data_IF_308059132326
#
_entry.id   IF_308059132326
#
_cell.length_a   1.000
_cell.length_b   1.000
_cell.length_c   1.000
_cell.angle_alpha   90.00
_cell.angle_beta   90.00
_cell.angle_gamma   90.00
#
_symmetry.space_group_name_H-M   'P 1'
#
loop_
_entity.id
_entity.type
_entity.pdbx_description
1 polymer ?
2 branched ?
3 non-polymer ?
4 water ?
#
# COMPACT_ATOMS: atom_id res chain seq x y z
N UNK A 1 -10.60 -23.35 -21.86
CA UNK A 1 -10.31 -21.89 -21.95
C UNK A 1 -11.64 -21.11 -21.94
N UNK A 2 -11.55 -19.78 -21.76
CA UNK A 2 -12.70 -18.90 -21.50
C UNK A 2 -13.16 -19.05 -20.06
N UNK A 3 -14.21 -18.32 -19.67
CA UNK A 3 -14.76 -18.35 -18.29
C UNK A 3 -14.06 -17.36 -17.39
N UNK A 4 -14.48 -17.21 -16.13
CA UNK A 4 -13.88 -16.23 -15.23
C UNK A 4 -12.39 -16.46 -14.84
N UNK A 5 -11.64 -15.36 -14.68
CA UNK A 5 -10.35 -15.26 -13.95
C UNK A 5 -10.55 -14.55 -12.61
N UNK A 6 -9.70 -14.87 -11.64
CA UNK A 6 -9.65 -14.26 -10.28
C UNK A 6 -8.30 -13.58 -10.08
N UNK A 7 -8.28 -12.41 -9.45
CA UNK A 7 -7.05 -11.67 -9.06
C UNK A 7 -7.14 -11.27 -7.60
N UNK A 8 -6.01 -11.30 -6.89
CA UNK A 8 -5.95 -11.12 -5.43
C UNK A 8 -4.95 -9.99 -5.07
N UNK A 9 -5.39 -8.98 -4.34
CA UNK A 9 -4.56 -7.79 -4.06
C UNK A 9 -4.32 -7.66 -2.56
N UNK A 10 -3.10 -7.21 -2.18
CA UNK A 10 -2.70 -7.10 -0.80
C UNK A 10 -3.37 -5.86 -0.21
N UNK A 11 -3.35 -5.68 1.11
CA UNK A 11 -3.85 -4.45 1.69
C UNK A 11 -2.99 -3.27 1.25
N UNK A 12 -3.45 -2.09 1.61
CA UNK A 12 -2.77 -0.81 1.34
C UNK A 12 -1.66 -0.79 2.37
N UNK A 13 -0.40 -0.48 1.99
CA UNK A 13 0.68 -0.33 2.97
C UNK A 13 0.29 0.43 4.26
N UNK A 14 -0.29 1.63 4.13
CA UNK A 14 -0.55 2.45 5.34
C UNK A 14 -1.51 1.71 6.25
N UNK A 15 -2.46 0.95 5.70
CA UNK A 15 -3.48 0.17 6.47
C UNK A 15 -2.80 -0.93 7.31
N UNK A 16 -1.66 -1.45 6.86
CA UNK A 16 -0.93 -2.58 7.50
C UNK A 16 -0.05 -2.09 8.64
N UNK A 17 0.28 -0.80 8.69
CA UNK A 17 1.29 -0.23 9.64
C UNK A 17 0.62 0.53 10.80
N UNK A 18 -0.64 0.95 10.67
CA UNK A 18 -1.35 1.72 11.71
C UNK A 18 -2.34 0.79 12.39
N UNK A 19 -2.05 0.38 13.63
CA UNK A 19 -2.93 -0.62 14.31
C UNK A 19 -4.36 -0.06 14.43
N UNK A 20 -4.50 1.27 14.45
CA UNK A 20 -5.80 2.02 14.43
C UNK A 20 -6.67 1.62 13.22
N UNK A 21 -6.08 1.02 12.18
CA UNK A 21 -6.68 0.93 10.84
C UNK A 21 -7.03 -0.52 10.50
N UNK A 22 -7.76 -0.71 9.42
CA UNK A 22 -8.38 -1.98 8.98
C UNK A 22 -7.74 -2.42 7.66
N UNK A 23 -6.70 -3.27 7.70
CA UNK A 23 -6.14 -3.83 6.49
C UNK A 23 -7.14 -4.84 5.93
N UNK A 24 -7.19 -4.93 4.61
CA UNK A 24 -8.13 -5.79 3.85
C UNK A 24 -7.40 -6.49 2.72
N UNK A 25 -7.76 -7.74 2.47
CA UNK A 25 -7.37 -8.43 1.22
C UNK A 25 -8.60 -8.41 0.30
N UNK A 26 -8.38 -8.34 -1.01
CA UNK A 26 -9.45 -8.03 -1.99
C UNK A 26 -9.38 -9.04 -3.12
N UNK A 27 -10.45 -9.78 -3.32
CA UNK A 27 -10.56 -10.81 -4.38
C UNK A 27 -11.49 -10.33 -5.48
N UNK A 28 -10.97 -10.22 -6.70
CA UNK A 28 -11.69 -9.66 -7.87
C UNK A 28 -11.85 -10.75 -8.93
N UNK A 29 -13.09 -10.98 -9.33
CA UNK A 29 -13.49 -11.96 -10.37
C UNK A 29 -13.94 -11.17 -11.59
N UNK A 30 -13.31 -11.39 -12.73
CA UNK A 30 -13.73 -10.78 -14.02
C UNK A 30 -14.18 -11.90 -14.97
N UNK A 31 -14.73 -11.51 -16.12
CA UNK A 31 -15.25 -12.39 -17.21
C UNK A 31 -16.27 -13.35 -16.60
N UNK A 32 -17.13 -12.81 -15.70
CA UNK A 32 -18.31 -13.49 -15.16
C UNK A 32 -19.35 -13.24 -16.25
N UNK A 33 -20.04 -14.29 -16.67
CA UNK A 33 -21.00 -14.17 -17.76
C UNK A 33 -22.24 -13.42 -17.32
N UNK A 34 -22.96 -12.80 -18.28
CA UNK A 34 -24.24 -12.13 -18.00
C UNK A 34 -25.26 -13.22 -17.65
N UNK A 35 -24.98 -14.42 -18.13
CA UNK A 35 -25.83 -15.57 -17.88
C UNK A 35 -25.75 -16.08 -16.44
N UNK A 36 -24.54 -16.36 -15.93
CA UNK A 36 -24.39 -16.87 -14.54
C UNK A 36 -23.69 -15.79 -13.69
N UNK A 37 -24.40 -14.71 -13.31
CA UNK A 37 -23.82 -13.63 -12.54
C UNK A 37 -23.32 -13.97 -11.16
N UNK A 38 -23.89 -14.95 -10.59
CA UNK A 38 -23.69 -15.25 -9.14
C UNK A 38 -22.31 -15.90 -8.96
N UNK A 39 -21.61 -15.52 -7.89
CA UNK A 39 -20.24 -15.99 -7.59
C UNK A 39 -20.22 -16.31 -6.11
N UNK A 40 -19.78 -17.51 -5.74
CA UNK A 40 -19.55 -17.87 -4.32
C UNK A 40 -18.07 -17.67 -4.04
N UNK A 41 -17.77 -17.17 -2.84
CA UNK A 41 -16.41 -16.94 -2.34
C UNK A 41 -16.21 -17.79 -1.11
N UNK A 42 -15.10 -18.52 -1.08
CA UNK A 42 -14.56 -19.16 0.14
C UNK A 42 -13.17 -18.60 0.39
N UNK A 43 -12.97 -18.08 1.60
CA UNK A 43 -11.69 -17.53 2.11
C UNK A 43 -11.09 -18.50 3.12
N UNK A 44 -9.76 -18.54 3.16
CA UNK A 44 -8.94 -19.37 4.07
C UNK A 44 -7.76 -18.54 4.58
N UNK A 45 -7.47 -18.66 5.88
CA UNK A 45 -6.26 -18.10 6.56
C UNK A 45 -5.36 -19.30 6.93
N UNK A 46 -4.22 -19.44 6.25
CA UNK A 46 -3.34 -20.63 6.38
C UNK A 46 -4.20 -21.89 6.30
N UNK A 47 -5.07 -21.97 5.30
CA UNK A 47 -5.84 -23.19 5.01
C UNK A 47 -7.15 -23.28 5.77
N UNK A 48 -7.34 -22.60 6.90
CA UNK A 48 -8.60 -22.72 7.69
C UNK A 48 -9.62 -21.67 7.24
N UNK A 49 -10.79 -22.11 6.79
CA UNK A 49 -11.85 -21.24 6.23
C UNK A 49 -12.26 -20.19 7.29
N UNK A 50 -12.51 -18.95 6.83
CA UNK A 50 -13.06 -17.82 7.63
C UNK A 50 -14.31 -17.30 6.93
N UNK A 51 -15.23 -16.67 7.67
CA UNK A 51 -16.60 -16.30 7.22
C UNK A 51 -16.90 -14.79 7.35
N UNK A 52 -15.92 -13.99 7.78
CA UNK A 52 -16.14 -12.53 7.99
C UNK A 52 -16.01 -11.75 6.66
N UNK A 53 -15.71 -12.39 5.52
CA UNK A 53 -15.57 -11.70 4.22
C UNK A 53 -16.89 -11.01 3.87
N UNK A 54 -16.79 -9.82 3.24
CA UNK A 54 -17.93 -9.00 2.74
C UNK A 54 -17.87 -8.95 1.21
N UNK A 55 -18.83 -9.54 0.54
CA UNK A 55 -18.91 -9.54 -0.93
C UNK A 55 -19.73 -8.32 -1.38
N UNK A 56 -19.23 -7.57 -2.36
CA UNK A 56 -19.86 -6.32 -2.81
C UNK A 56 -20.84 -6.68 -3.92
N UNK A 57 -21.94 -5.90 -4.06
CA UNK A 57 -22.90 -6.13 -5.13
C UNK A 57 -22.15 -6.08 -6.46
N UNK A 58 -22.37 -7.08 -7.30
CA UNK A 58 -21.66 -7.24 -8.59
C UNK A 58 -21.93 -6.04 -9.48
N UNK A 59 -21.03 -5.79 -10.42
CA UNK A 59 -20.99 -4.56 -11.24
C UNK A 59 -20.79 -4.95 -12.68
N UNK A 60 -21.63 -4.39 -13.53
CA UNK A 60 -21.74 -4.70 -14.97
C UNK A 60 -20.64 -3.93 -15.68
N UNK A 61 -19.75 -4.62 -16.39
CA UNK A 61 -18.65 -3.98 -17.16
C UNK A 61 -19.13 -3.67 -18.58
N UNK A 62 -18.46 -2.74 -19.26
CA UNK A 62 -18.84 -2.25 -20.60
C UNK A 62 -18.66 -3.38 -21.63
N UNK A 63 -17.78 -4.35 -21.41
CA UNK A 63 -17.53 -5.47 -22.36
C UNK A 63 -18.52 -6.64 -22.10
N UNK A 64 -19.73 -6.35 -21.63
CA UNK A 64 -20.80 -7.37 -21.43
C UNK A 64 -20.23 -8.52 -20.60
N UNK A 65 -19.60 -8.21 -19.46
CA UNK A 65 -19.27 -9.15 -18.37
C UNK A 65 -19.64 -8.53 -17.03
N UNK A 66 -19.70 -9.34 -15.97
CA UNK A 66 -19.85 -8.88 -14.58
C UNK A 66 -18.48 -8.96 -13.89
N UNK A 67 -18.18 -7.99 -13.02
CA UNK A 67 -16.99 -7.98 -12.15
C UNK A 67 -17.47 -8.12 -10.72
N UNK A 68 -16.94 -9.07 -9.96
CA UNK A 68 -17.39 -9.26 -8.55
C UNK A 68 -16.17 -9.23 -7.64
N UNK A 69 -16.32 -8.50 -6.54
CA UNK A 69 -15.23 -8.17 -5.60
C UNK A 69 -15.66 -8.70 -4.24
N UNK A 70 -14.83 -9.53 -3.61
CA UNK A 70 -14.95 -9.85 -2.16
C UNK A 70 -13.78 -9.23 -1.42
N UNK A 71 -14.07 -8.66 -0.24
CA UNK A 71 -13.09 -7.92 0.63
C UNK A 71 -13.06 -8.66 1.97
N UNK A 72 -11.89 -9.18 2.37
CA UNK A 72 -11.65 -9.82 3.69
C UNK A 72 -10.78 -8.90 4.55
N UNK A 73 -11.37 -8.38 5.63
CA UNK A 73 -10.64 -7.72 6.74
C UNK A 73 -9.63 -8.75 7.23
N UNK A 74 -8.42 -8.33 7.57
CA UNK A 74 -7.34 -9.19 8.13
C UNK A 74 -6.86 -8.48 9.38
N UNK A 75 -6.20 -9.20 10.28
CA UNK A 75 -5.64 -8.62 11.53
C UNK A 75 -4.27 -8.03 11.24
N UNK A 76 -4.03 -6.84 11.74
CA UNK A 76 -2.69 -6.19 11.74
C UNK A 76 -1.61 -7.28 11.83
N UNK A 77 -1.65 -8.11 12.88
CA UNK A 77 -0.51 -9.02 13.23
C UNK A 77 -0.43 -10.20 12.24
N UNK A 78 -1.58 -10.79 11.89
CA UNK A 78 -1.69 -11.92 10.92
C UNK A 78 -0.98 -11.51 9.63
N UNK A 79 -1.30 -10.35 9.07
CA UNK A 79 -0.78 -9.98 7.73
C UNK A 79 0.74 -9.83 7.84
N UNK A 80 1.20 -9.17 8.88
CA UNK A 80 2.64 -8.84 9.08
C UNK A 80 3.42 -10.13 9.39
N UNK A 81 2.75 -11.11 10.01
CA UNK A 81 3.32 -12.41 10.38
C UNK A 81 3.28 -13.41 9.22
N UNK A 82 2.92 -12.98 8.01
CA UNK A 82 2.98 -13.81 6.80
C UNK A 82 1.91 -14.89 6.75
N UNK A 83 0.82 -14.79 7.54
CA UNK A 83 -0.37 -15.68 7.36
C UNK A 83 -0.71 -15.67 5.87
N UNK A 84 -1.33 -16.76 5.40
CA UNK A 84 -1.64 -17.01 3.96
C UNK A 84 -3.16 -16.91 3.78
N UNK A 85 -3.54 -16.02 2.86
CA UNK A 85 -4.95 -15.66 2.56
C UNK A 85 -5.24 -16.26 1.20
N UNK A 86 -6.23 -17.17 1.18
CA UNK A 86 -6.71 -17.83 -0.06
C UNK A 86 -8.11 -17.36 -0.39
N UNK A 87 -8.30 -17.01 -1.65
CA UNK A 87 -9.62 -16.67 -2.24
C UNK A 87 -10.01 -17.77 -3.23
N UNK A 88 -11.06 -18.52 -2.91
CA UNK A 88 -11.61 -19.62 -3.77
C UNK A 88 -12.93 -19.15 -4.36
N UNK A 89 -13.04 -19.19 -5.68
CA UNK A 89 -14.17 -18.59 -6.45
C UNK A 89 -14.96 -19.68 -7.17
N UNK A 90 -16.20 -19.91 -6.76
CA UNK A 90 -17.15 -20.86 -7.42
C UNK A 90 -18.14 -20.08 -8.27
N UNK A 91 -18.35 -20.55 -9.49
CA UNK A 91 -19.31 -20.00 -10.47
C UNK A 91 -19.83 -21.18 -11.29
N UNK A 92 -21.10 -21.14 -11.73
CA UNK A 92 -21.69 -22.16 -12.65
C UNK A 92 -20.94 -22.16 -13.99
N UNK A 93 -20.25 -21.07 -14.35
CA UNK A 93 -19.41 -20.98 -15.57
C UNK A 93 -18.08 -21.71 -15.47
N UNK A 94 -17.70 -22.22 -14.29
CA UNK A 94 -16.37 -22.89 -14.07
C UNK A 94 -16.60 -24.37 -13.75
N UNK A 95 -15.93 -25.30 -14.46
CA UNK A 95 -16.05 -26.72 -14.12
C UNK A 95 -15.83 -26.95 -12.62
N UNK A 96 -14.74 -26.40 -12.11
CA UNK A 96 -14.33 -26.44 -10.68
C UNK A 96 -13.74 -25.09 -10.26
N UNK A 97 -13.78 -24.81 -8.96
CA UNK A 97 -13.50 -23.48 -8.37
C UNK A 97 -12.05 -23.07 -8.66
N UNK A 98 -11.77 -21.77 -8.59
CA UNK A 98 -10.41 -21.17 -8.80
C UNK A 98 -9.87 -20.60 -7.50
N UNK A 99 -8.56 -20.77 -7.26
CA UNK A 99 -7.82 -20.32 -6.06
C UNK A 99 -6.73 -19.30 -6.43
N UNK A 100 -6.51 -18.29 -5.60
CA UNK A 100 -5.22 -17.54 -5.54
C UNK A 100 -4.86 -17.43 -4.08
N UNK A 101 -3.57 -17.32 -3.78
CA UNK A 101 -3.09 -17.09 -2.41
C UNK A 101 -2.13 -15.91 -2.44
N UNK A 102 -2.22 -15.03 -1.44
CA UNK A 102 -1.18 -13.98 -1.22
C UNK A 102 -0.80 -13.95 0.26
N UNK A 103 0.45 -13.56 0.49
CA UNK A 103 0.96 -13.08 1.78
C UNK A 103 1.94 -11.93 1.53
N UNK A 104 2.34 -11.27 2.61
CA UNK A 104 3.45 -10.32 2.60
C UNK A 104 4.65 -10.95 1.91
N UNK A 105 5.43 -10.12 1.24
CA UNK A 105 6.70 -10.50 0.62
C UNK A 105 7.50 -11.28 1.64
N UNK A 106 8.05 -12.41 1.20
CA UNK A 106 8.92 -13.28 2.03
C UNK A 106 10.22 -12.53 2.22
N UNK A 107 10.78 -12.59 3.40
CA UNK A 107 12.16 -12.12 3.59
C UNK A 107 12.35 -11.55 4.96
N UNK A 108 13.57 -11.05 5.15
CA UNK A 108 14.04 -10.58 6.46
C UNK A 108 13.76 -9.09 6.48
N UNK A 109 12.79 -8.61 7.30
CA UNK A 109 12.56 -7.18 7.48
C UNK A 109 13.86 -6.39 7.77
N UNK A 110 13.99 -5.24 7.12
CA UNK A 110 15.14 -4.31 7.27
C UNK A 110 14.57 -2.93 7.58
N UNK A 111 15.05 -2.31 8.64
CA UNK A 111 14.65 -0.93 9.01
C UNK A 111 15.29 0.03 8.01
N UNK A 112 14.53 1.01 7.48
CA UNK A 112 15.10 2.02 6.62
C UNK A 112 15.89 3.04 7.44
N UNK A 113 16.74 3.82 6.77
CA UNK A 113 17.19 5.14 7.26
C UNK A 113 16.39 6.19 6.50
N UNK A 114 16.04 7.28 7.19
CA UNK A 114 15.43 8.48 6.56
C UNK A 114 16.45 9.62 6.64
N UNK A 115 16.81 10.21 5.50
CA UNK A 115 17.65 11.42 5.39
C UNK A 115 16.75 12.53 4.88
N UNK A 116 16.72 13.66 5.60
CA UNK A 116 15.97 14.89 5.25
C UNK A 116 16.96 15.97 4.76
N UNK A 117 16.53 16.74 3.76
CA UNK A 117 17.37 17.75 3.06
C UNK A 117 16.58 19.02 2.88
N UNK A 118 17.16 20.18 3.24
CA UNK A 118 16.64 21.46 2.78
C UNK A 118 16.92 21.57 1.29
N UNK A 119 16.42 22.63 0.62
CA UNK A 119 16.59 22.76 -0.83
C UNK A 119 18.08 22.98 -1.17
N UNK A 120 18.52 22.39 -2.29
CA UNK A 120 19.85 22.63 -2.92
C UNK A 120 20.09 24.11 -3.20
N UNK A 121 21.35 24.54 -3.12
CA UNK A 121 21.88 25.89 -3.54
C UNK A 121 21.24 26.31 -4.87
N UNK A 122 21.09 25.41 -5.84
CA UNK A 122 20.58 25.82 -7.19
C UNK A 122 19.07 26.02 -7.11
N UNK A 123 18.41 25.34 -6.19
CA UNK A 123 16.94 25.49 -6.01
C UNK A 123 16.60 26.81 -5.28
N UNK A 124 17.56 27.39 -4.55
CA UNK A 124 17.31 28.53 -3.65
C UNK A 124 17.26 29.85 -4.43
N UNK A 125 17.38 29.78 -5.76
CA UNK A 125 17.29 30.91 -6.72
C UNK A 125 15.97 30.84 -7.50
N UNK A 126 14.98 30.08 -7.00
CA UNK A 126 13.71 29.78 -7.68
C UNK A 126 12.55 30.32 -6.84
N UNK A 127 11.40 30.52 -7.46
CA UNK A 127 10.16 30.98 -6.79
C UNK A 127 9.68 29.87 -5.85
N UNK A 128 9.81 28.60 -6.27
CA UNK A 128 9.40 27.38 -5.52
C UNK A 128 10.64 26.53 -5.16
N UNK A 129 10.70 26.06 -3.91
CA UNK A 129 11.82 25.23 -3.35
C UNK A 129 11.27 23.87 -2.97
N UNK A 130 12.12 22.84 -3.03
CA UNK A 130 11.73 21.45 -2.71
C UNK A 130 12.41 21.01 -1.41
N UNK A 131 11.73 20.17 -0.64
CA UNK A 131 12.24 19.57 0.62
C UNK A 131 12.22 18.08 0.39
N UNK A 132 13.38 17.45 0.47
CA UNK A 132 13.58 16.07 0.00
C UNK A 132 13.68 15.23 1.25
N UNK A 133 13.15 14.03 1.14
CA UNK A 133 13.13 13.04 2.21
C UNK A 133 13.45 11.69 1.57
N UNK A 134 14.63 11.18 1.87
CA UNK A 134 15.24 10.00 1.20
C UNK A 134 15.12 8.85 2.16
N UNK A 135 14.55 7.75 1.70
CA UNK A 135 14.39 6.52 2.52
C UNK A 135 15.14 5.41 1.82
N UNK A 136 16.10 4.78 2.50
CA UNK A 136 16.89 3.70 1.85
C UNK A 136 17.12 2.60 2.88
N UNK A 137 17.28 1.37 2.38
CA UNK A 137 17.63 0.19 3.19
C UNK A 137 16.42 -0.46 3.82
N UNK A 138 15.22 -0.28 3.27
CA UNK A 138 14.00 -0.94 3.80
C UNK A 138 13.71 -2.21 3.01
N UNK A 139 13.30 -3.26 3.73
CA UNK A 139 12.66 -4.47 3.16
C UNK A 139 11.53 -4.94 4.07
N UNK A 140 10.34 -5.29 3.53
CA UNK A 140 10.02 -5.17 2.10
C UNK A 140 9.64 -3.75 1.67
N UNK A 141 9.13 -3.62 0.45
CA UNK A 141 8.86 -2.34 -0.24
C UNK A 141 7.60 -1.65 0.32
N UNK A 142 6.78 -2.38 1.07
CA UNK A 142 5.57 -1.78 1.72
C UNK A 142 6.02 -0.66 2.64
N UNK A 143 5.57 0.56 2.36
CA UNK A 143 5.96 1.74 3.17
C UNK A 143 4.95 2.86 2.93
N UNK A 144 4.86 3.80 3.86
CA UNK A 144 4.03 5.02 3.75
C UNK A 144 4.87 6.24 4.12
N UNK A 145 4.82 7.26 3.27
CA UNK A 145 5.48 8.58 3.44
C UNK A 145 4.40 9.65 3.26
N UNK A 146 4.54 10.76 3.96
CA UNK A 146 3.47 11.78 4.16
C UNK A 146 4.17 13.04 4.65
N UNK A 147 3.59 14.22 4.45
CA UNK A 147 4.24 15.48 4.93
C UNK A 147 3.25 16.28 5.77
N UNK A 148 3.77 16.91 6.82
CA UNK A 148 3.06 17.91 7.65
C UNK A 148 3.91 19.19 7.64
N UNK A 149 3.24 20.33 7.73
CA UNK A 149 3.81 21.64 8.10
C UNK A 149 3.13 22.05 9.39
N UNK A 150 3.89 22.37 10.44
CA UNK A 150 3.35 22.69 11.79
C UNK A 150 2.14 21.79 12.08
N UNK A 151 2.38 20.46 12.16
CA UNK A 151 1.35 19.40 12.34
C UNK A 151 0.05 19.69 11.58
N UNK A 152 0.12 19.98 10.28
CA UNK A 152 -1.05 20.07 9.37
C UNK A 152 -0.67 19.39 8.07
N UNK A 153 -1.59 18.63 7.44
CA UNK A 153 -1.22 17.76 6.33
C UNK A 153 -0.82 18.68 5.15
N UNK A 154 0.25 18.32 4.46
CA UNK A 154 0.79 19.04 3.27
C UNK A 154 0.69 18.08 2.09
N UNK A 155 0.19 18.54 0.95
CA UNK A 155 -0.29 17.63 -0.12
C UNK A 155 0.49 17.82 -1.41
N UNK A 156 1.34 18.84 -1.51
CA UNK A 156 2.07 19.12 -2.77
C UNK A 156 3.38 18.32 -2.77
N UNK A 157 3.31 16.99 -2.68
CA UNK A 157 4.50 16.11 -2.65
C UNK A 157 4.30 14.98 -3.67
N UNK A 158 5.42 14.36 -4.04
CA UNK A 158 5.49 13.19 -4.94
C UNK A 158 6.51 12.24 -4.32
N UNK A 159 6.23 10.96 -4.38
CA UNK A 159 7.05 9.90 -3.77
C UNK A 159 7.32 8.89 -4.88
N UNK A 160 8.58 8.55 -5.11
CA UNK A 160 8.97 7.58 -6.17
C UNK A 160 8.50 6.21 -5.72
N UNK A 161 8.38 5.25 -6.64
CA UNK A 161 8.04 3.90 -6.27
C UNK A 161 9.29 3.30 -5.68
N UNK A 162 9.24 2.44 -4.70
CA UNK A 162 10.46 1.96 -4.16
C UNK A 162 11.24 1.33 -5.26
N UNK A 163 12.56 1.51 -5.24
CA UNK A 163 13.45 0.96 -6.25
C UNK A 163 14.31 -0.09 -5.58
N UNK A 164 14.44 -1.26 -6.20
CA UNK A 164 15.27 -2.32 -5.60
C UNK A 164 16.79 -2.00 -5.58
N UNK A 165 17.48 -2.16 -4.46
CA UNK A 165 18.92 -1.88 -4.46
C UNK A 165 19.74 -3.12 -4.50
N UNK A 166 20.97 -2.90 -4.90
CA UNK A 166 22.08 -3.80 -5.03
C UNK A 166 22.18 -4.89 -3.98
N UNK A 167 21.81 -4.55 -2.78
CA UNK A 167 21.89 -5.48 -1.67
C UNK A 167 20.52 -6.12 -1.37
N UNK A 168 19.58 -5.92 -2.26
CA UNK A 168 18.27 -6.52 -2.06
C UNK A 168 17.23 -5.62 -1.36
N UNK A 169 17.71 -4.59 -0.66
CA UNK A 169 16.81 -3.66 0.03
C UNK A 169 16.15 -2.68 -0.97
N UNK A 170 15.22 -1.82 -0.48
CA UNK A 170 14.53 -0.82 -1.34
C UNK A 170 14.86 0.60 -0.87
N UNK A 171 14.78 1.52 -1.84
CA UNK A 171 15.16 2.94 -1.73
C UNK A 171 14.00 3.72 -2.38
N UNK A 172 13.69 4.90 -1.88
CA UNK A 172 12.73 5.77 -2.51
C UNK A 172 13.02 7.21 -2.06
N UNK A 173 12.36 8.13 -2.72
CA UNK A 173 12.53 9.53 -2.51
C UNK A 173 11.15 10.23 -2.39
N UNK A 174 11.02 11.23 -1.53
CA UNK A 174 9.76 12.01 -1.45
C UNK A 174 10.14 13.50 -1.49
N UNK A 175 9.44 14.26 -2.34
CA UNK A 175 9.69 15.67 -2.50
C UNK A 175 8.44 16.50 -2.23
N UNK A 176 8.59 17.55 -1.41
CA UNK A 176 7.50 18.47 -1.09
C UNK A 176 7.90 19.81 -1.62
N UNK A 177 7.02 20.45 -2.39
CA UNK A 177 7.31 21.76 -2.99
C UNK A 177 6.39 22.85 -2.41
N UNK A 178 7.03 23.94 -2.00
CA UNK A 178 6.42 25.10 -1.30
C UNK A 178 7.03 26.39 -1.83
N UNK A 179 6.26 27.49 -1.75
CA UNK A 179 6.74 28.88 -1.90
C UNK A 179 8.07 29.06 -1.14
N UNK A 180 9.14 29.43 -1.85
CA UNK A 180 10.41 29.88 -1.24
C UNK A 180 10.12 30.60 0.09
N UNK A 181 9.18 31.53 0.10
CA UNK A 181 8.88 32.40 1.28
C UNK A 181 8.54 31.54 2.49
N UNK A 182 7.68 30.53 2.29
CA UNK A 182 7.20 29.67 3.40
C UNK A 182 8.41 29.04 4.09
N UNK A 183 9.37 28.58 3.30
CA UNK A 183 10.64 28.01 3.83
C UNK A 183 11.36 29.10 4.63
N UNK A 184 11.47 30.31 4.08
CA UNK A 184 12.33 31.42 4.61
C UNK A 184 11.71 32.02 5.87
N UNK A 185 10.39 32.24 5.87
CA UNK A 185 9.59 32.65 7.06
C UNK A 185 9.73 31.65 8.21
N UNK A 186 10.35 30.49 7.98
CA UNK A 186 10.84 29.60 9.06
C UNK A 186 9.81 28.58 9.51
N UNK A 187 8.85 28.22 8.65
CA UNK A 187 7.85 27.16 8.96
C UNK A 187 8.59 25.82 9.03
N UNK A 188 8.06 24.86 9.79
CA UNK A 188 8.66 23.51 10.03
C UNK A 188 7.94 22.49 9.14
N UNK A 189 8.70 21.61 8.51
CA UNK A 189 8.20 20.58 7.57
C UNK A 189 8.74 19.24 8.05
N UNK A 190 7.84 18.26 8.07
CA UNK A 190 8.08 16.89 8.59
C UNK A 190 7.73 15.89 7.51
N UNK A 191 8.63 14.95 7.37
CA UNK A 191 8.47 13.70 6.61
C UNK A 191 7.99 12.66 7.62
N UNK A 192 6.85 12.02 7.39
CA UNK A 192 6.34 10.93 8.23
C UNK A 192 6.44 9.60 7.49
N UNK A 193 7.36 8.76 7.98
CA UNK A 193 7.79 7.51 7.35
C UNK A 193 7.39 6.37 8.26
N UNK A 194 6.58 5.47 7.74
CA UNK A 194 6.10 4.26 8.44
C UNK A 194 6.51 3.04 7.65
N UNK A 195 7.06 2.07 8.38
CA UNK A 195 7.61 0.79 7.87
C UNK A 195 7.56 -0.19 9.03
N UNK A 196 7.40 -1.45 8.71
CA UNK A 196 7.06 -2.50 9.71
C UNK A 196 8.25 -2.74 10.63
N UNK A 197 9.46 -2.58 10.09
CA UNK A 197 10.77 -2.85 10.71
C UNK A 197 11.15 -1.72 11.67
N UNK A 198 10.60 -0.53 11.44
CA UNK A 198 10.74 0.61 12.38
C UNK A 198 9.94 0.24 13.62
N UNK A 199 10.44 0.62 14.80
CA UNK A 199 9.80 0.33 16.11
C UNK A 199 8.46 1.08 16.18
N UNK A 200 7.40 0.38 16.57
CA UNK A 200 5.96 0.79 16.49
C UNK A 200 5.56 1.15 15.07
N UNK A 201 6.38 0.79 14.09
CA UNK A 201 6.20 1.03 12.64
C UNK A 201 6.29 2.53 12.35
N UNK A 202 6.86 3.31 13.29
CA UNK A 202 7.12 4.77 13.18
C UNK A 202 8.63 4.99 13.02
N UNK A 203 9.10 5.37 11.84
CA UNK A 203 10.54 5.64 11.59
C UNK A 203 10.83 7.05 12.07
N UNK A 204 11.99 7.32 12.65
CA UNK A 204 12.37 8.66 13.15
C UNK A 204 12.95 9.44 11.98
N UNK A 205 12.56 10.71 11.83
CA UNK A 205 13.19 11.69 10.91
C UNK A 205 13.21 13.06 11.57
N UNK A 206 14.28 13.80 11.32
CA UNK A 206 14.47 15.19 11.76
C UNK A 206 13.60 16.09 10.89
N UNK A 207 12.86 17.00 11.52
CA UNK A 207 12.06 18.01 10.79
C UNK A 207 13.03 19.03 10.18
N UNK A 208 12.55 19.72 9.17
CA UNK A 208 13.31 20.66 8.32
C UNK A 208 12.78 22.07 8.60
N UNK A 209 13.65 23.02 8.90
CA UNK A 209 13.30 24.46 9.06
C UNK A 209 14.56 25.28 8.80
N UNK A 210 14.46 26.60 8.65
CA UNK A 210 15.63 27.50 8.43
C UNK A 210 16.05 28.10 9.77
#
# INVERSE_FOLDING_TARGET
>A
LGGPSVFLFPPKPKDTLMISRTPEVTCVVVDVSQEDPEVQFNWYVDGVEVHNAKTKPREEQFNSTYRVVSVLTVLHQDWLNGKEYKCKVSNKGLPSSIEKTISKAKGQPREPQVYTFPPSQEEMTKNQVSLRCLVKGFYPSDIAVEWESNGQPENNYKTTKPVLDSDGSFRLESRLTVDKSRWQEGNVFSCSVMHEACSWHLCKSLSLSL
#
